data_IF_526824755933
#
_entry.id   IF_526824755933
#
_cell.length_a   1.000
_cell.length_b   1.000
_cell.length_c   1.000
_cell.angle_alpha   90.00
_cell.angle_beta   90.00
_cell.angle_gamma   90.00
#
_symmetry.space_group_name_H-M   'P 1'
#
loop_
_entity.id
_entity.type
_entity.pdbx_description
1 polymer ?
#
# COMPACT_ATOMS: atom_id res chain seq x y z
N UNK A 1 17.99 -4.78 5.80
CA UNK A 1 16.71 -3.42 6.03
C UNK A 1 15.91 -3.67 5.41
N UNK A 2 14.66 -3.73 6.64
CA UNK A 2 13.33 -3.94 5.82
C UNK A 2 12.70 -3.16 5.92
N UNK A 3 11.33 -3.39 5.11
CA UNK A 3 10.42 -2.08 5.12
C UNK A 3 9.64 -1.79 6.28
N UNK A 4 9.94 -0.48 6.75
CA UNK A 4 9.26 -0.17 8.33
C UNK A 4 7.89 0.21 7.36
N UNK A 5 7.31 -0.49 8.42
CA UNK A 5 5.62 -0.49 8.27
C UNK A 5 5.15 0.77 8.73
N UNK A 6 4.59 1.48 8.09
CA UNK A 6 4.29 2.76 8.15
C UNK A 6 2.44 2.58 9.01
N UNK A 7 2.04 3.25 10.37
CA UNK A 7 1.14 2.98 10.92
C UNK A 7 -0.36 3.74 10.19
N UNK A 8 -1.24 3.04 10.27
CA UNK A 8 -2.65 2.89 9.85
C UNK A 8 -2.71 4.72 9.74
N UNK A 9 -2.95 4.97 10.84
CA UNK A 9 -3.67 7.01 11.37
C UNK A 9 -2.70 7.61 10.03
N UNK A 10 -1.02 7.30 10.00
CA UNK A 10 -0.28 8.59 8.86
C UNK A 10 -1.61 8.25 7.32
N UNK A 11 -1.60 6.92 7.22
CA UNK A 11 -2.48 6.84 5.37
C UNK A 11 -3.45 7.63 5.41
N UNK A 12 -4.48 7.75 7.05
CA UNK A 12 -5.72 8.66 6.71
C UNK A 12 -5.20 9.57 6.70
N UNK A 13 -4.48 10.34 7.47
CA UNK A 13 -3.88 11.82 7.27
C UNK A 13 -3.49 12.22 5.90
N UNK A 14 -2.58 11.43 5.21
CA UNK A 14 -2.28 11.80 4.04
C UNK A 14 -3.87 11.61 3.13
N UNK A 15 -4.47 10.54 3.41
CA UNK A 15 -6.17 10.86 2.25
C UNK A 15 -6.51 12.02 2.86
N UNK A 16 -6.99 12.79 3.87
CA UNK A 16 -7.87 13.97 4.65
C UNK A 16 -7.03 14.83 3.99
N UNK A 17 -5.78 15.11 3.94
CA UNK A 17 -4.71 16.09 2.84
C UNK A 17 -5.05 15.94 1.89
N UNK A 18 -4.63 15.07 0.63
CA UNK A 18 -5.49 14.95 -0.68
C UNK A 18 -6.81 15.62 -1.04
N UNK A 19 -7.45 15.14 -0.22
CA UNK A 19 -8.72 15.45 -0.40
C UNK A 19 -9.30 17.26 -0.31
N UNK A 20 -8.08 18.00 0.56
CA UNK A 20 -8.23 18.96 0.39
C UNK A 20 -7.18 20.00 -0.16
N UNK A 21 -6.69 19.05 -1.51
CA UNK A 21 -6.12 19.14 -2.29
C UNK A 21 -4.79 19.81 -2.23
N UNK A 22 -4.27 19.25 -1.05
CA UNK A 22 -2.47 19.96 -1.13
C UNK A 22 -1.69 19.36 -1.74
N UNK A 23 -0.94 19.72 -1.72
CA UNK A 23 0.26 18.88 -3.38
C UNK A 23 0.96 17.48 -1.84
N UNK A 24 1.08 16.43 -3.29
CA UNK A 24 2.22 15.23 -2.76
C UNK A 24 3.17 15.95 -1.71
N UNK A 25 3.86 16.72 -2.42
CA UNK A 25 5.00 17.17 -2.18
C UNK A 25 5.13 17.73 -0.89
N UNK A 26 4.07 19.00 -0.51
CA UNK A 26 3.71 19.17 1.12
C UNK A 26 3.51 18.09 2.02
N UNK A 27 2.91 17.57 1.58
CA UNK A 27 2.22 16.20 2.41
C UNK A 27 3.57 15.25 3.23
N UNK A 28 4.38 15.07 1.64
CA UNK A 28 5.70 14.27 2.21
C UNK A 28 6.81 15.03 2.98
N UNK A 29 6.82 16.66 3.11
CA UNK A 29 7.51 16.87 3.92
C UNK A 29 6.66 16.96 5.46
N UNK A 30 5.30 17.61 5.68
CA UNK A 30 5.05 17.69 6.62
C UNK A 30 4.67 16.54 7.36
N UNK A 31 4.20 15.29 6.66
CA UNK A 31 4.57 14.11 7.70
C UNK A 31 5.73 12.96 7.58
N UNK A 32 7.13 13.77 7.00
CA UNK A 32 7.79 13.33 6.92
C UNK A 32 8.11 11.50 6.82
N UNK A 33 7.59 11.95 5.43
CA UNK A 33 7.75 10.39 4.63
C UNK A 33 7.99 10.29 3.00
N UNK A 34 8.45 9.62 2.42
CA UNK A 34 8.75 9.78 1.03
C UNK A 34 7.72 10.14 -0.06
N UNK A 35 8.25 10.77 -0.95
CA UNK A 35 7.31 11.55 -2.47
C UNK A 35 6.15 10.02 -2.33
N UNK A 36 7.15 9.39 -2.56
CA UNK A 36 6.81 7.85 -3.32
C UNK A 36 5.72 7.12 -2.58
N UNK A 37 5.67 7.19 -1.13
CA UNK A 37 4.71 6.25 -0.76
C UNK A 37 3.49 7.25 -0.41
N UNK A 38 3.84 8.80 -0.77
CA UNK A 38 2.20 9.33 -0.34
C UNK A 38 1.66 9.50 -2.49
N UNK A 39 2.61 9.34 -2.84
CA UNK A 39 1.67 8.53 -4.41
C UNK A 39 1.00 7.24 -4.37
N UNK A 40 2.06 6.22 -3.55
CA UNK A 40 1.23 5.41 -3.72
C UNK A 40 -0.20 5.36 -2.74
N UNK A 41 -0.41 5.97 -1.49
CA UNK A 41 -1.89 6.23 -1.15
C UNK A 41 -2.98 6.57 -2.10
N UNK A 42 -2.26 7.52 -2.63
CA UNK A 42 -3.18 8.74 -3.67
C UNK A 42 -3.51 7.87 -4.49
N UNK A 43 -2.73 6.77 -5.27
CA UNK A 43 -3.13 5.40 -6.30
C UNK A 43 -4.02 4.66 -5.95
N UNK A 44 -4.17 4.42 -4.28
CA UNK A 44 -4.96 3.31 -3.66
C UNK A 44 -6.43 3.94 -3.52
N UNK A 45 -6.19 5.47 -3.02
CA UNK A 45 -7.34 5.94 -2.67
C UNK A 45 -7.88 6.63 -4.24
N UNK A 46 -7.73 6.32 -5.15
CA UNK A 46 -7.87 7.30 -6.72
C UNK A 46 -8.59 5.81 -7.18
N UNK A 47 -8.40 4.21 -6.73
CA UNK A 47 -8.47 3.38 -7.17
C UNK A 47 -9.54 2.65 -6.29
N UNK A 48 -10.60 3.17 -4.94
CA UNK A 48 -11.00 2.96 -4.49
C UNK A 48 -10.50 1.77 -3.67
N UNK A 49 -9.39 1.50 -3.08
CA UNK A 49 -8.56 0.13 -2.61
C UNK A 49 -8.48 0.55 -1.32
N UNK A 50 -8.89 -0.48 -0.47
CA UNK A 50 -8.44 -0.30 1.02
C UNK A 50 -7.43 0.07 1.55
N UNK A 51 -6.90 0.96 2.23
CA UNK A 51 -5.90 1.87 2.74
C UNK A 51 -4.54 0.95 3.85
N UNK A 52 -5.34 -0.63 4.28
CA UNK A 52 -5.27 -1.80 4.95
C UNK A 52 -4.07 -1.70 5.57
N UNK A 53 -3.39 -2.25 6.20
CA UNK A 53 -2.03 -2.45 6.56
C UNK A 53 -2.69 -4.61 6.82
N UNK A 54 -3.18 -4.88 5.49
CA UNK A 54 -3.23 -6.24 5.36
C UNK A 54 -2.30 -7.19 5.58
N UNK A 55 -1.31 -8.18 5.90
CA UNK A 55 -0.16 -8.50 5.52
C UNK A 55 -0.38 -8.95 4.11
N UNK A 56 1.01 -8.47 3.24
CA UNK A 56 1.20 -9.09 2.21
C UNK A 56 0.37 -10.59 1.93
N UNK A 57 -1.10 -10.40 1.68
CA UNK A 57 -1.34 -11.93 1.20
C UNK A 57 -0.59 -12.43 0.41
N UNK A 58 0.44 -12.96 0.89
CA UNK A 58 1.11 -13.66 0.02
C UNK A 58 1.02 -14.27 -1.13
N UNK A 59 1.50 -13.59 -2.61
CA UNK A 59 1.06 -14.39 -4.06
C UNK A 59 0.15 -15.54 -3.58
N UNK A 60 -0.51 -16.35 -3.42
CA UNK A 60 -0.76 -17.99 -3.54
C UNK A 60 -0.30 -18.20 -4.72
N UNK A 61 0.87 -19.28 -4.87
CA UNK A 61 1.37 -19.62 -5.59
C UNK A 61 0.34 -20.79 -5.90
N UNK A 62 -0.26 -20.74 -6.99
CA UNK A 62 -1.14 -21.78 -7.38
C UNK A 62 -0.71 -23.13 -7.19
N UNK A 63 -1.13 -23.83 -6.03
CA UNK A 63 -0.82 -25.16 -5.59
C UNK A 63 -1.07 -25.95 -6.27
N UNK A 64 -0.46 -26.58 -7.74
CA UNK A 64 -1.24 -27.54 -8.13
C UNK A 64 -1.04 -28.65 -7.35
N UNK A 65 -1.91 -29.48 -7.63
CA UNK A 65 -2.59 -30.70 -6.51
C UNK A 65 -1.07 -31.45 -6.79
N UNK A 66 -0.44 -31.82 -5.52
CA UNK A 66 0.33 -32.69 -5.53
C UNK A 66 0.54 -34.17 -6.68
N UNK A 67 -1.27 -34.73 -7.01
CA UNK A 67 -1.67 -35.62 -7.79
C UNK A 67 -1.37 -35.39 -9.23
N UNK A 68 -1.17 -34.27 -9.74
CA UNK A 68 -0.78 -33.85 -11.14
C UNK A 68 0.82 -33.81 -11.54
N UNK A 69 1.42 -34.48 -10.51
CA UNK A 69 2.87 -34.71 -11.08
C UNK A 69 3.21 -36.00 -11.30
N UNK A 70 1.94 -36.94 -10.97
CA UNK A 70 2.63 -38.55 -11.85
C UNK A 70 1.94 -39.05 -13.53
N UNK A 71 2.22 -37.51 -13.91
CA UNK A 71 1.50 -37.56 -15.42
C UNK A 71 2.57 -37.40 -16.29
N UNK A 72 3.59 -36.76 -15.99
CA UNK A 72 4.97 -35.96 -16.51
C UNK A 72 5.54 -37.82 -16.89
#
# INVERSE_FOLDING_TARGET
MGRVKVPLNKKIEIKTLLEFGITQHRIATDLSVSKKYVYNVSKKFKGNLPLSNAPDQGRKKASTPIDDRKLL
#
